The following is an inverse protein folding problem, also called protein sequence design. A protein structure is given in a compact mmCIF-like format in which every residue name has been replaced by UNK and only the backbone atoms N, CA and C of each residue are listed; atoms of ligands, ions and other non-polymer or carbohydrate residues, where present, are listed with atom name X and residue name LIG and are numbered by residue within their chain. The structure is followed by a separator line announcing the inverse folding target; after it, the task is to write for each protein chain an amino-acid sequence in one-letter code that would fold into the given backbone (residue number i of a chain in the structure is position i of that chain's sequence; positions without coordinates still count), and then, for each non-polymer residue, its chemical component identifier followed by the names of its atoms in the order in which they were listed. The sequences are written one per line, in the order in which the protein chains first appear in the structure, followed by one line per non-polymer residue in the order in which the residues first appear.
data_IF_438215864682
#
_entry.id   IF_438215864682
#
_cell.length_a   1.000
_cell.length_b   1.000
_cell.length_c   1.000
_cell.angle_alpha   90.00
_cell.angle_beta   90.00
_cell.angle_gamma   90.00
#
_symmetry.space_group_name_H-M   'P 1'
#
loop_
_entity.id
_entity.type
_entity.pdbx_description
1 polymer ?
#
# COMPACT_ATOMS: atom_id res chain seq x y z
N UNK A 1 -8.78 -3.70 4.27
CA UNK A 1 -7.44 -4.54 4.56
C UNK A 1 -7.30 -4.31 6.13
N UNK A 2 -6.74 -5.04 6.60
CA UNK A 2 -5.80 -5.06 7.82
C UNK A 2 -4.61 -4.35 7.87
N UNK A 3 -4.22 -3.33 8.83
CA UNK A 3 -3.04 -3.37 8.42
C UNK A 3 -1.76 -3.88 8.76
N UNK A 4 -1.57 -5.43 9.31
CA UNK A 4 -0.96 -6.10 9.28
C UNK A 4 -0.75 -6.87 7.85
N UNK A 5 -1.82 -6.97 6.88
CA UNK A 5 -1.56 -7.41 5.32
C UNK A 5 -0.91 -6.64 4.83
N UNK A 6 -1.02 -4.58 4.83
CA UNK A 6 -0.73 -4.12 3.89
C UNK A 6 0.64 -3.87 4.23
N UNK A 7 1.28 -4.38 6.10
CA UNK A 7 2.53 -4.23 6.20
C UNK A 7 3.45 -5.35 5.13
N UNK A 8 2.36 -6.81 5.08
CA UNK A 8 3.15 -8.08 4.15
C UNK A 8 2.78 -7.16 2.50
N UNK A 9 2.40 -6.56 2.33
CA UNK A 9 2.37 -6.56 0.72
C UNK A 9 3.21 -5.46 0.66
N UNK A 10 3.47 -4.15 1.49
CA UNK A 10 4.50 -2.95 1.34
C UNK A 10 6.12 -3.74 1.38
N UNK A 11 6.31 -4.85 2.41
CA UNK A 11 7.31 -5.64 2.28
C UNK A 11 7.58 -6.10 0.75
N UNK A 12 6.59 -7.06 0.12
CA UNK A 12 7.00 -7.74 -1.27
C UNK A 12 7.26 -6.68 -2.32
N UNK A 13 6.40 -5.55 -2.40
CA UNK A 13 6.61 -4.22 -3.10
C UNK A 13 7.92 -3.73 -3.17
N UNK A 14 8.14 -3.38 -2.36
CA UNK A 14 9.82 -3.11 -1.35
C UNK A 14 10.77 -4.06 -2.40
N UNK A 15 10.59 -5.35 -2.34
CA UNK A 15 10.76 -6.85 -2.82
C UNK A 15 11.27 -6.64 -3.76
N UNK A 16 10.36 -6.00 -4.84
CA UNK A 16 9.78 -6.46 -6.17
C UNK A 16 9.28 -7.44 -6.23
N UNK A 17 8.38 -8.29 -5.24
CA UNK A 17 7.82 -9.66 -5.62
C UNK A 17 6.20 -9.48 -5.29
N UNK A 18 5.65 -8.33 -5.70
CA UNK A 18 4.19 -7.95 -5.56
C UNK A 18 4.21 -8.06 -6.77
N UNK A 19 2.54 -8.90 -6.96
CA UNK A 19 1.67 -8.62 -8.59
C UNK A 19 1.09 -7.62 -8.53
N UNK A 20 0.65 -7.08 -9.75
CA UNK A 20 -0.28 -6.21 -10.36
C UNK A 20 -1.52 -6.51 -9.24
N UNK A 21 -2.27 -7.12 -9.35
CA UNK A 21 -3.31 -7.16 -8.22
C UNK A 21 -2.67 -6.60 -7.32
N UNK A 22 -1.96 -6.69 -6.14
CA UNK A 22 -1.73 -6.83 -4.57
C UNK A 22 -1.02 -5.11 -4.88
N UNK A 23 -0.48 -4.63 -5.60
CA UNK A 23 -0.08 -3.35 -6.09
C UNK A 23 -1.26 -2.47 -6.33
N UNK A 24 -2.21 -2.88 -7.37
CA UNK A 24 -3.30 -2.47 -7.40
C UNK A 24 -4.12 -2.15 -5.93
N UNK A 25 -4.11 -2.85 -5.00
CA UNK A 25 -4.98 -3.60 -3.53
C UNK A 25 -3.94 -1.97 -2.61
N UNK A 26 -2.69 -2.24 -2.96
CA UNK A 26 -2.13 -0.93 -1.97
C UNK A 26 -2.77 0.69 -2.64
N UNK A 27 -2.29 0.38 -3.06
CA UNK A 27 -2.96 1.78 -3.73
C UNK A 27 -4.55 2.17 -3.81
N UNK A 28 -5.37 1.34 -3.68
CA UNK A 28 -6.92 1.54 -3.35
C UNK A 28 -6.33 1.83 -1.71
N UNK A 29 -6.31 1.31 -1.18
CA UNK A 29 -6.19 1.18 0.42
C UNK A 29 -5.31 2.43 0.79
N UNK A 30 -4.46 2.74 0.12
CA UNK A 30 -3.73 4.25 0.46
C UNK A 30 -4.55 5.68 -0.14
N UNK A 31 -5.27 5.56 -1.06
CA UNK A 31 -6.31 6.47 -2.11
C UNK A 31 -7.61 6.23 -1.34
N UNK A 32 -7.36 5.44 -0.06
CA UNK A 32 -8.67 5.91 1.01
C UNK A 32 -8.85 6.74 1.66
N UNK A 33 -9.24 7.77 2.41
CA UNK A 33 -9.32 8.40 4.12
C UNK A 33 -8.80 7.75 4.74
N UNK A 34 -9.18 6.18 5.12
CA UNK A 34 -9.37 5.53 6.34
C UNK A 34 -7.19 5.02 6.55
N UNK A 35 -6.52 5.62 5.92
CA UNK A 35 -4.93 5.09 5.98
C UNK A 35 -4.87 4.66 7.58
N UNK A 36 -3.97 3.80 7.88
CA UNK A 36 -3.36 3.64 9.42
C UNK A 36 -2.14 4.52 9.59
N UNK A 37 -2.09 5.07 10.28
CA UNK A 37 -1.10 6.08 10.73
C UNK A 37 0.52 5.76 10.78
N UNK A 38 0.60 4.48 11.08
CA UNK A 38 1.64 3.49 10.81
C UNK A 38 2.61 3.28 9.55
N UNK A 39 1.51 3.22 8.33
CA UNK A 39 1.75 3.21 7.28
C UNK A 39 1.62 4.07 6.48
N UNK A 40 0.76 5.31 6.73
CA UNK A 40 0.64 6.78 6.48
C UNK A 40 1.57 7.55 5.78
N UNK A 41 3.05 6.83 6.77
CA UNK A 41 4.33 7.42 5.90
C UNK A 41 4.49 6.79 4.41
N UNK A 42 4.01 5.90 3.90
CA UNK A 42 4.36 5.54 2.73
C UNK A 42 3.12 5.71 1.91
N UNK A 43 2.28 6.73 2.18
CA UNK A 43 0.86 6.98 1.04
C UNK A 43 1.78 7.77 -0.31
N UNK A 44 2.91 8.39 0.33
CA UNK A 44 3.44 9.12 -1.03
C UNK A 44 3.99 8.54 -1.73
N UNK A 45 4.34 7.15 -1.92
CA UNK A 45 4.31 6.41 -3.06
C UNK A 45 3.72 5.87 -3.86
N UNK A 46 2.40 5.68 -3.18
CA UNK A 46 1.03 5.83 -3.46
C UNK A 46 0.36 7.02 -4.45
N UNK A 47 0.43 8.39 -3.80
CA UNK A 47 -0.31 9.75 -4.21
C UNK A 47 0.50 9.81 -5.37
N UNK A 48 -0.24 9.80 -6.52
CA UNK A 48 0.65 10.27 -7.58
C UNK A 48 0.34 9.85 -9.09
N UNK A 49 -0.66 8.39 -8.95
CA UNK A 49 -0.48 7.30 -9.83
C UNK A 49 -2.21 7.96 -10.23
N UNK A 50 -1.93 9.29 -11.13
CA UNK A 50 -3.29 9.77 -11.62
C UNK A 50 -3.42 8.96 -13.09
#
# INVERSE_FOLDING_TARGET
MKTEEVKQLLQKYFDGESTIEEEKSLESYFSSENVNEEVKKYSGFFEGIS
#
